data_IF_148829149350
#
_entry.id   IF_148829149350
#
_cell.length_a   1.000
_cell.length_b   1.000
_cell.length_c   1.000
_cell.angle_alpha   90.00
_cell.angle_beta   90.00
_cell.angle_gamma   90.00
#
_symmetry.space_group_name_H-M   'P 1'
#
loop_
_entity.id
_entity.type
_entity.pdbx_description
1 polymer ?
#
# COMPACT_ATOMS: atom_id res chain seq x y z
N UNK A 1 -8.73 -4.68 -10.22
CA UNK A 1 -7.03 -4.25 -11.12
C UNK A 1 -6.53 -3.37 -9.90
N UNK A 2 -4.89 -3.52 -10.17
CA UNK A 2 -4.09 -2.99 -9.02
C UNK A 2 -3.70 -1.16 -9.70
N UNK A 3 -3.43 -0.36 -9.20
CA UNK A 3 -3.26 0.62 -9.64
C UNK A 3 -1.66 0.76 -10.09
N UNK A 4 -1.23 1.73 -11.19
CA UNK A 4 -0.06 1.47 -11.61
C UNK A 4 0.96 1.86 -10.70
N UNK A 5 1.10 2.66 -9.50
CA UNK A 5 1.49 2.76 -8.55
C UNK A 5 1.76 1.57 -7.20
N UNK A 6 1.11 0.97 -7.76
CA UNK A 6 1.35 -0.20 -6.33
C UNK A 6 2.27 -1.32 -7.10
N UNK A 7 3.52 -1.84 -6.46
CA UNK A 7 4.87 -2.79 -6.50
C UNK A 7 4.97 -4.02 -5.46
N UNK A 8 5.76 -5.09 -5.75
CA UNK A 8 6.37 -5.36 -5.36
C UNK A 8 5.17 -7.16 -5.49
N UNK A 9 5.77 -7.96 -5.87
CA UNK A 9 5.19 -9.21 -6.24
C UNK A 9 4.11 -9.32 -7.62
N UNK A 10 4.15 -7.69 -8.22
CA UNK A 10 3.30 -7.61 -9.57
C UNK A 10 4.70 -8.02 -10.72
N UNK A 11 4.51 -9.01 -11.81
CA UNK A 11 4.88 -8.52 -12.99
C UNK A 11 5.29 -7.62 -13.34
N UNK A 12 6.50 -7.62 -13.70
CA UNK A 12 7.08 -6.05 -14.52
C UNK A 12 6.63 -4.80 -13.09
N UNK A 13 6.73 -4.81 -12.04
CA UNK A 13 6.39 -3.75 -11.07
C UNK A 13 7.77 -4.31 -10.15
N UNK A 14 8.65 -3.42 -9.92
CA UNK A 14 9.81 -3.77 -8.95
C UNK A 14 9.56 -2.40 -8.24
N UNK A 15 10.73 -2.25 -7.39
CA UNK A 15 11.24 -1.42 -6.46
C UNK A 15 11.71 0.17 -7.46
N UNK A 16 12.70 -0.39 -8.30
CA UNK A 16 13.12 0.67 -9.01
C UNK A 16 12.03 1.53 -10.00
N UNK A 17 11.08 0.36 -10.85
CA UNK A 17 9.76 1.06 -11.43
C UNK A 17 9.53 1.95 -10.36
N UNK A 18 8.67 1.79 -9.05
CA UNK A 18 8.09 2.34 -8.28
C UNK A 18 9.07 3.97 -8.26
N UNK A 19 10.27 3.60 -8.21
CA UNK A 19 11.03 4.90 -7.68
C UNK A 19 11.61 5.99 -9.10
N UNK A 20 11.08 5.39 -10.02
CA UNK A 20 10.87 5.95 -11.45
C UNK A 20 9.87 7.11 -11.88
N UNK A 21 9.07 6.35 -10.79
CA UNK A 21 7.51 6.83 -11.11
C UNK A 21 7.41 7.81 -9.88
N UNK A 22 8.45 8.05 -8.92
CA UNK A 22 8.21 9.08 -7.82
C UNK A 22 8.75 10.03 -8.80
N UNK A 23 10.04 9.75 -8.84
CA UNK A 23 11.13 11.21 -9.45
C UNK A 23 10.27 12.13 -10.79
N UNK A 24 10.17 10.94 -11.98
CA UNK A 24 9.23 11.59 -12.95
C UNK A 24 8.29 12.69 -12.14
N UNK A 25 7.26 12.01 -11.56
CA UNK A 25 6.09 12.79 -10.94
C UNK A 25 6.79 14.15 -9.92
N UNK A 26 7.79 14.24 -9.11
CA UNK A 26 8.53 15.26 -8.76
C UNK A 26 9.07 16.15 -9.88
N UNK A 27 9.23 15.56 -10.77
CA UNK A 27 9.50 16.17 -12.00
C UNK A 27 8.97 17.45 -12.38
N UNK A 28 7.85 16.33 -13.05
CA UNK A 28 6.63 16.86 -13.92
C UNK A 28 5.68 17.73 -13.01
N UNK A 29 5.30 17.26 -11.84
CA UNK A 29 4.50 18.28 -11.01
C UNK A 29 5.02 18.94 -9.90
N UNK A 30 6.18 19.83 -9.76
CA UNK A 30 7.20 19.90 -8.62
C UNK A 30 6.34 21.02 -7.83
N UNK A 31 5.75 21.63 -7.79
CA UNK A 31 4.48 22.34 -7.16
C UNK A 31 3.29 21.21 -6.37
N UNK A 32 3.23 20.20 -7.40
CA UNK A 32 2.24 19.21 -6.44
C UNK A 32 2.47 18.61 -5.53
N UNK A 33 4.24 18.31 -5.40
CA UNK A 33 4.82 17.42 -4.85
C UNK A 33 5.74 17.63 -3.89
N UNK A 34 5.81 18.89 -3.41
CA UNK A 34 6.62 19.59 -2.23
C UNK A 34 6.47 18.96 -1.13
N UNK A 35 5.77 18.07 -0.46
CA UNK A 35 5.71 17.39 0.40
C UNK A 35 5.54 16.06 0.46
N UNK A 36 5.77 14.79 1.59
CA UNK A 36 5.56 13.67 1.24
C UNK A 36 5.09 13.68 2.69
N UNK A 37 4.04 12.21 2.33
CA UNK A 37 3.42 11.74 4.00
C UNK A 37 4.53 10.46 3.52
N UNK A 38 5.11 9.55 4.53
CA UNK A 38 5.16 8.43 4.96
C UNK A 38 4.85 7.39 5.82
N UNK A 39 4.72 6.45 5.40
CA UNK A 39 3.88 5.19 6.25
C UNK A 39 4.25 4.04 6.00
N UNK A 40 4.38 3.07 7.41
CA UNK A 40 4.56 1.88 7.04
C UNK A 40 3.11 1.27 8.06
N UNK A 41 2.86 0.21 7.61
CA UNK A 41 1.69 -0.96 8.09
C UNK A 41 2.17 -2.00 9.22
N UNK A 42 1.87 -1.64 10.48
CA UNK A 42 2.39 -2.42 11.33
C UNK A 42 2.18 -3.66 11.57
N UNK A 43 3.14 -4.49 11.93
CA UNK A 43 3.20 -6.29 11.70
C UNK A 43 2.14 -6.52 10.65
N UNK A 44 1.98 -6.38 9.40
CA UNK A 44 1.19 -6.22 8.36
C UNK A 44 1.33 -7.94 8.43
N UNK A 45 1.73 -8.84 8.02
CA UNK A 45 1.46 -10.25 8.13
C UNK A 45 1.28 -11.17 8.64
N UNK A 46 1.34 -10.64 10.11
CA UNK A 46 1.05 -11.16 11.18
C UNK A 46 -0.59 -10.77 11.72
N UNK A 47 -0.83 -9.52 11.07
CA UNK A 47 -2.03 -8.99 11.85
C UNK A 47 -3.44 -8.84 10.94
N UNK A 48 -3.12 -9.15 9.75
CA UNK A 48 -4.13 -8.90 8.45
C UNK A 48 -5.23 -10.44 8.59
N UNK A 49 -6.53 -9.71 8.98
CA UNK A 49 -7.91 -10.21 8.70
C UNK A 49 -7.91 -11.43 8.02
N UNK A 50 -7.50 -13.40 7.89
CA UNK A 50 -7.86 -13.71 7.27
C UNK A 50 -9.02 -13.95 6.54
N UNK A 51 -10.44 -13.28 6.75
CA UNK A 51 -11.71 -13.14 6.37
C UNK A 51 -11.86 -12.07 5.46
N UNK A 52 -11.14 -11.19 5.91
CA UNK A 52 -10.91 -10.03 4.79
C UNK A 52 -10.08 -10.44 3.54
N UNK A 53 -8.91 -10.83 3.68
CA UNK A 53 -8.52 -11.71 2.43
C UNK A 53 -9.00 -12.30 1.60
N UNK A 54 -10.00 -13.52 2.16
CA UNK A 54 -10.79 -14.26 1.40
C UNK A 54 -12.16 -13.54 0.56
N UNK A 55 -12.18 -12.60 1.51
CA UNK A 55 -13.83 -11.90 0.93
C UNK A 55 -13.02 -11.23 -0.43
N UNK A 56 -11.77 -10.51 -0.52
CA UNK A 56 -11.05 -9.90 -1.68
C UNK A 56 -11.16 -11.01 -2.51
N UNK A 57 -10.24 -12.20 -2.41
CA UNK A 57 -10.32 -13.30 -2.72
C UNK A 57 -11.80 -13.81 -3.91
N UNK A 58 -12.70 -13.77 -3.03
CA UNK A 58 -13.89 -14.51 -3.73
C UNK A 58 -14.63 -13.10 -4.37
N UNK A 59 -14.01 -12.02 -4.42
CA UNK A 59 -14.57 -10.72 -4.99
C UNK A 59 -13.79 -10.71 -6.65
N UNK A 60 -12.47 -11.56 -6.95
CA UNK A 60 -11.90 -11.19 -7.75
C UNK A 60 -11.86 -12.53 -8.26
N UNK A 61 -11.85 -14.20 -7.93
CA UNK A 61 -11.93 -15.04 -8.76
C UNK A 61 -12.67 -15.62 -8.69
N UNK A 62 -13.47 -16.55 -9.68
CA UNK A 62 -14.88 -17.07 -9.53
C UNK A 62 -14.44 -18.57 -9.44
N UNK A 63 -13.27 -19.30 -9.60
CA UNK A 63 -12.86 -20.41 -9.47
C UNK A 63 -13.12 -21.09 -8.56
N UNK A 64 -13.99 -21.98 -7.54
CA UNK A 64 -14.03 -22.40 -6.63
C UNK A 64 -12.97 -23.51 -6.07
N UNK A 65 -12.39 -23.75 -7.05
CA UNK A 65 -10.96 -25.06 -6.87
C UNK A 65 -9.65 -24.01 -6.39
N UNK A 66 -9.83 -23.26 -7.15
CA UNK A 66 -8.38 -22.09 -6.72
C UNK A 66 -9.37 -21.26 -5.51
N UNK A 67 -10.28 -20.99 -5.20
CA UNK A 67 -10.56 -20.30 -4.27
C UNK A 67 -10.29 -20.74 -2.27
N UNK A 68 -10.60 -22.31 -2.50
CA UNK A 68 -10.61 -23.24 -1.60
C UNK A 68 -8.93 -23.29 -1.38
N UNK A 69 -8.24 -23.49 -2.35
CA UNK A 69 -6.93 -23.86 -2.63
C UNK A 69 -6.18 -22.57 -1.83
N UNK A 70 -6.66 -21.42 -1.96
CA UNK A 70 -6.19 -19.99 -1.53
C UNK A 70 -6.79 -19.71 -0.07
N UNK A 71 -8.15 -20.47 0.63
CA UNK A 71 -8.50 -20.79 1.77
C UNK A 71 -7.69 -21.79 2.54
N UNK A 72 -7.32 -22.76 1.81
CA UNK A 72 -6.60 -23.31 2.79
C UNK A 72 -4.99 -22.83 3.29
N UNK A 73 -4.43 -22.15 2.10
CA UNK A 73 -3.22 -21.28 2.51
C UNK A 73 -3.19 -19.56 2.90
N UNK A 74 -4.46 -19.68 3.13
CA UNK A 74 -4.57 -17.95 3.93
C UNK A 74 -4.53 -19.05 5.64
N UNK A 75 -5.38 -19.74 5.63
CA UNK A 75 -5.40 -20.93 7.15
C UNK A 75 -4.12 -21.12 7.23
N UNK A 76 -2.99 -21.57 6.73
CA UNK A 76 -2.15 -22.00 7.55
C UNK A 76 -1.67 -21.92 9.17
N UNK A 77 -1.31 -20.34 8.91
CA UNK A 77 -1.21 -20.06 10.35
C UNK A 77 -2.11 -19.59 11.42
N UNK A 78 -2.25 -19.55 12.71
CA UNK A 78 -3.43 -19.11 13.15
C UNK A 78 -4.05 -17.89 13.23
N UNK A 79 -3.16 -16.96 12.91
CA UNK A 79 -3.68 -15.66 12.33
C UNK A 79 -3.10 -15.29 11.61
N UNK A 80 -3.21 -13.91 10.86
CA UNK A 80 -2.81 -13.66 9.75
C UNK A 80 -2.42 -14.13 8.75
N UNK A 81 -1.42 -14.25 7.77
CA UNK A 81 -1.14 -14.93 6.62
C UNK A 81 0.62 -15.05 6.70
N UNK A 82 0.95 -16.27 6.10
CA UNK A 82 1.87 -16.37 6.27
C UNK A 82 3.03 -16.00 5.57
N UNK A 83 4.46 -15.33 6.38
CA UNK A 83 5.14 -14.66 5.47
C UNK A 83 6.56 -15.28 4.59
N UNK A 84 7.10 -15.09 3.36
CA UNK A 84 7.63 -15.81 3.02
C UNK A 84 7.12 -16.48 2.16
N UNK A 85 6.20 -16.81 1.88
CA UNK A 85 5.16 -17.11 0.48
C UNK A 85 5.11 -16.38 -0.46
N UNK A 86 5.18 -16.53 -1.65
CA UNK A 86 4.97 -15.66 -3.10
C UNK A 86 3.19 -15.28 -2.86
N UNK A 87 2.34 -16.30 -2.63
CA UNK A 87 1.21 -16.30 -2.27
C UNK A 87 0.72 -14.88 -1.61
N UNK A 88 1.57 -14.90 -0.45
CA UNK A 88 0.93 -14.12 0.74
C UNK A 88 1.08 -12.55 -0.05
N UNK A 89 2.01 -12.11 -0.18
CA UNK A 89 2.48 -10.85 -0.68
C UNK A 89 1.27 -10.70 -1.75
N UNK A 90 0.88 -11.69 -2.84
CA UNK A 90 -0.25 -10.70 -3.63
C UNK A 90 -1.30 -11.15 -3.24
N UNK A 91 -1.58 -11.55 -2.14
CA UNK A 91 -3.06 -11.75 -1.03
C UNK A 91 -2.85 -10.64 -0.29
N UNK A 92 -1.85 -9.81 0.27
CA UNK A 92 -1.53 -8.94 0.93
C UNK A 92 -1.77 -7.64 -0.20
N UNK A 93 -1.25 -7.64 -1.19
CA UNK A 93 -1.36 -6.33 -2.13
C UNK A 93 -2.92 -6.40 -2.70
N UNK A 94 -3.29 -7.17 -2.89
CA UNK A 94 -5.13 -7.34 -2.98
C UNK A 94 -5.96 -7.16 -2.29
N UNK A 95 -5.55 -7.28 -0.56
CA UNK A 95 -6.17 -6.76 0.56
C UNK A 95 -5.95 -5.17 0.45
N UNK A 96 -4.78 -4.82 0.15
CA UNK A 96 -4.68 -3.30 0.05
C UNK A 96 -4.64 -2.38 -0.83
N UNK A 97 -4.86 -3.21 -2.17
CA UNK A 97 -5.50 -2.54 -3.05
C UNK A 97 -6.89 -2.23 -2.93
N UNK A 98 -7.63 -3.38 -2.26
CA UNK A 98 -9.20 -2.94 -2.15
C UNK A 98 -9.38 -2.04 -1.22
N UNK A 99 -8.92 -2.03 0.01
CA UNK A 99 -9.12 -1.20 0.81
C UNK A 99 -8.67 -0.07 1.21
N UNK A 100 -7.47 0.05 0.87
CA UNK A 100 -6.73 1.21 0.37
C UNK A 100 -6.01 2.10 -0.95
N UNK A 101 -5.86 1.25 -1.75
CA UNK A 101 -5.49 2.11 -3.05
C UNK A 101 -6.76 2.75 -3.36
N UNK A 102 -7.65 1.65 -3.49
CA UNK A 102 -8.82 2.23 -4.60
C UNK A 102 -9.28 3.19 -3.91
N UNK A 103 -9.22 3.51 -2.75
CA UNK A 103 -10.36 4.39 -1.11
C UNK A 103 -9.35 5.71 -1.69
N UNK A 104 -7.88 5.87 -2.11
CA UNK A 104 -7.06 6.74 -1.93
C UNK A 104 -7.21 7.39 -3.43
N UNK A 105 -7.04 6.84 -4.24
CA UNK A 105 -7.35 7.30 -6.07
C UNK A 105 -8.95 7.76 -5.99
N UNK A 106 -9.43 7.04 -5.71
CA UNK A 106 -11.06 6.74 -6.36
C UNK A 106 -11.93 7.56 -5.68
N UNK A 107 -11.88 7.91 -4.15
CA UNK A 107 -12.77 8.12 -3.42
C UNK A 107 -12.13 10.08 -2.88
N UNK A 108 -10.67 9.30 -2.55
CA UNK A 108 -9.96 10.79 -1.40
C UNK A 108 -9.49 11.64 -2.86
N UNK A 109 -9.58 11.01 -4.08
CA UNK A 109 -8.78 11.92 -5.36
C UNK A 109 -7.38 12.35 -4.89
N UNK A 110 -6.51 11.27 -4.53
CA UNK A 110 -4.75 11.35 -4.37
C UNK A 110 -4.10 11.35 -5.67
N UNK A 111 -3.94 12.23 -5.96
CA UNK A 111 -2.70 12.52 -7.03
C UNK A 111 -1.73 11.45 -7.34
N UNK A 112 -0.68 11.55 -6.34
CA UNK A 112 0.36 11.11 -6.08
C UNK A 112 0.81 9.74 -4.83
N UNK A 113 0.48 9.22 -5.36
CA UNK A 113 0.17 7.77 -4.38
C UNK A 113 1.10 6.20 -4.88
N UNK A 114 2.07 5.89 -3.74
CA UNK A 114 2.79 4.73 -4.41
C UNK A 114 2.71 3.99 -2.68
N UNK A 115 2.56 2.71 -3.53
CA UNK A 115 2.86 1.81 -2.45
C UNK A 115 3.65 0.65 -3.04
N UNK A 116 4.62 0.13 -1.89
CA UNK A 116 5.49 -1.03 -1.93
C UNK A 116 5.02 -2.08 -0.74
N UNK A 117 4.30 -2.99 -0.61
CA UNK A 117 3.48 -3.77 0.31
C UNK A 117 2.82 -3.09 1.47
N UNK A 118 3.88 -2.87 2.52
CA UNK A 118 3.01 -2.41 3.38
C UNK A 118 3.71 -0.77 3.52
N UNK A 119 4.73 -0.53 2.92
CA UNK A 119 4.85 1.24 2.71
C UNK A 119 4.42 1.86 1.77
N UNK A 120 3.94 3.03 2.45
CA UNK A 120 3.02 3.68 1.52
C UNK A 120 4.31 5.06 0.94
N UNK A 121 3.60 5.75 0.02
CA UNK A 121 4.37 7.39 -0.08
C UNK A 121 3.11 7.69 -0.39
N UNK A 122 2.93 9.27 0.15
CA UNK A 122 2.00 10.32 -0.90
C UNK A 122 2.55 11.41 -0.95
N UNK A 123 2.66 12.03 -1.95
CA UNK A 123 3.23 13.33 -2.29
C UNK A 123 1.92 14.49 -2.46
N UNK A 124 2.60 15.97 -2.12
CA UNK A 124 1.26 17.07 -2.07
C UNK A 124 1.98 18.01 -2.07
N UNK A 125 0.97 18.91 -2.38
CA UNK A 125 1.18 20.51 -2.04
C UNK A 125 1.45 20.80 -0.53
N UNK A 126 0.76 21.03 0.40
CA UNK A 126 0.56 21.39 1.41
C UNK A 126 0.99 20.41 2.52
N UNK A 127 1.61 20.27 3.50
CA UNK A 127 1.41 19.86 4.90
C UNK A 127 0.04 19.17 5.63
N UNK A 128 -0.66 20.57 5.02
CA UNK A 128 -2.32 20.07 5.96
C UNK A 128 -3.08 19.05 5.18
N UNK A 129 -2.81 19.48 3.82
CA UNK A 129 -3.83 18.09 3.06
C UNK A 129 -2.77 16.71 3.51
N UNK A 130 -1.70 16.49 3.23
CA UNK A 130 -0.66 15.27 3.78
C UNK A 130 -1.28 14.84 5.21
N UNK A 131 -1.90 15.55 6.44
CA UNK A 131 -2.21 14.96 7.63
C UNK A 131 -3.95 14.19 7.10
N UNK A 132 -4.59 15.31 6.58
CA UNK A 132 -6.05 14.66 6.01
C UNK A 132 -5.81 13.59 5.52
N UNK A 133 -5.49 13.32 4.48
CA UNK A 133 -4.34 11.96 3.55
C UNK A 133 -4.47 10.94 5.05
N UNK A 134 -3.10 11.35 5.97
CA UNK A 134 -2.92 10.29 7.06
C UNK A 134 -3.57 10.03 7.89
N UNK A 135 -4.96 10.63 7.98
CA UNK A 135 -6.31 10.49 8.71
C UNK A 135 -7.07 9.31 8.07
N UNK A 136 -7.41 9.33 6.82
CA UNK A 136 -7.98 8.97 6.49
C UNK A 136 -7.08 7.63 5.58
N UNK A 137 -5.94 7.29 5.75
CA UNK A 137 -4.95 5.86 6.17
C UNK A 137 -5.43 5.42 7.69
N UNK A 138 -5.36 6.05 8.19
CA UNK A 138 -5.67 5.60 9.70
C UNK A 138 -6.93 4.75 9.47
N UNK A 139 -8.25 5.75 9.21
CA UNK A 139 -9.03 5.39 8.98
C UNK A 139 -9.58 4.03 8.08
N UNK A 140 -9.21 3.88 7.44
CA UNK A 140 -9.55 3.28 6.37
C UNK A 140 -8.87 1.90 6.47
N UNK A 141 -7.04 1.87 6.86
CA UNK A 141 -6.36 0.18 8.01
C UNK A 141 -7.60 -0.24 8.84
N UNK A 142 -7.96 0.36 10.18
CA UNK A 142 -8.86 0.04 10.93
C UNK A 142 -9.57 -0.84 10.65
N UNK A 143 -10.42 -0.31 9.67
CA UNK A 143 -11.84 -1.19 9.17
C UNK A 143 -10.90 -2.66 8.93
N UNK A 144 -10.13 -2.81 8.65
CA UNK A 144 -9.49 -4.28 8.31
C UNK A 144 -8.55 -4.95 9.55
N UNK A 145 -8.93 -4.05 10.91
CA UNK A 145 -7.51 -4.56 11.96
C UNK A 145 -6.59 -4.12 11.95
N UNK A 146 -6.07 -3.46 10.75
CA UNK A 146 -4.49 -2.68 10.83
C UNK A 146 -4.32 -1.82 11.38
N UNK A 147 -2.64 -1.22 11.59
CA UNK A 147 -2.73 -0.07 12.37
C UNK A 147 -1.20 0.42 11.46
N UNK A 148 -0.87 1.83 11.14
CA UNK A 148 0.15 2.84 10.90
C UNK A 148 1.03 2.59 12.04
N UNK A 149 2.42 2.04 11.92
CA UNK A 149 3.44 2.40 12.36
C UNK A 149 3.76 3.84 13.23
N UNK A 150 4.29 3.99 14.57
CA UNK A 150 4.48 5.40 15.21
C UNK A 150 5.33 6.43 14.37
N UNK A 151 6.12 5.68 13.07
CA UNK A 151 6.94 6.18 12.81
C UNK A 151 6.96 7.07 11.44
N UNK A 152 5.49 7.21 11.14
CA UNK A 152 5.19 7.89 9.97
C UNK A 152 5.30 9.24 10.24
N UNK A 153 5.82 10.22 8.67
CA UNK A 153 6.23 11.35 9.12
C UNK A 153 5.75 12.55 7.69
N UNK A 154 5.29 13.49 7.96
CA UNK A 154 5.09 14.48 7.14
C UNK A 154 6.32 15.50 6.67
N UNK A 155 6.98 15.37 5.96
CA UNK A 155 8.43 16.24 5.65
C UNK A 155 8.09 16.91 4.17
N UNK A 156 9.39 17.62 3.81
CA UNK A 156 9.17 18.60 2.59
C UNK A 156 10.20 17.24 2.05
N UNK A 157 9.97 17.46 0.53
CA UNK A 157 10.64 16.23 -0.54
C UNK A 157 11.81 16.80 -0.77
N UNK A 158 12.47 18.24 -0.43
CA UNK A 158 14.14 18.45 -0.56
C UNK A 158 15.19 17.58 0.57
N UNK A 159 14.27 17.35 1.75
CA UNK A 159 14.82 16.99 2.56
C UNK A 159 15.66 15.52 2.07
N UNK A 160 15.32 14.97 1.07
CA UNK A 160 15.30 13.09 0.71
C UNK A 160 14.11 12.52 1.10
N UNK A 161 13.25 11.64 0.52
CA UNK A 161 12.51 10.51 1.07
C UNK A 161 13.22 9.24 0.74
N UNK A 162 13.93 9.11 2.06
CA UNK A 162 14.43 7.53 1.75
C UNK A 162 12.68 6.55 1.95
N UNK A 163 13.11 5.50 1.08
CA UNK A 163 12.22 5.11 0.84
C UNK A 163 12.71 3.62 0.12
N UNK A 164 12.55 2.26 0.45
CA UNK A 164 13.32 0.85 0.46
C UNK A 164 14.58 0.95 0.36
N UNK A 165 15.37 1.57 1.08
CA UNK A 165 16.40 1.62 1.40
C UNK A 165 17.59 2.54 0.41
N UNK A 166 16.71 3.59 -0.11
CA UNK A 166 17.03 4.83 -1.30
C UNK A 166 16.72 5.72 -0.63
N UNK A 167 17.45 7.30 -1.21
CA UNK A 167 17.13 8.07 -0.80
C UNK A 167 16.58 8.82 -2.08
N UNK A 168 15.63 9.49 -2.29
CA UNK A 168 14.74 10.04 -3.48
C UNK A 168 14.86 11.74 -3.46
N UNK A 169 15.30 12.29 -4.52
CA UNK A 169 15.96 14.02 -4.46
C UNK A 169 14.70 14.66 -5.61
#
# INVERSE_FOLDING_TARGET
RFIRTTSASIKNRGMHDLMEYIRRDMKEDPEGTRYCYKFDISKFYESVGQDFVMYCVRRVFKDKKLIAMLDNFVRLMPQGISIGLRSSQGLGNLLLAVFLDHYLKDKYGVRHFYRYCDDGVVLGDAKSELWKIRDAVHFQVAQIGLTVKPDERVFPVDEGIDFLGYVIY
#
